data_IF_571335877352
#
_entry.id   IF_571335877352
#
_cell.length_a   1.000
_cell.length_b   1.000
_cell.length_c   1.000
_cell.angle_alpha   90.00
_cell.angle_beta   90.00
_cell.angle_gamma   90.00
#
_symmetry.space_group_name_H-M   'P 1'
#
loop_
_entity.id
_entity.type
_entity.pdbx_description
1 polymer ?
#
# COMPACT_ATOMS: atom_id res chain seq x y z
N UNK A 1 42.94 36.43 42.30
CA UNK A 1 41.46 35.99 41.99
C UNK A 1 41.31 35.03 40.83
N UNK A 2 39.94 33.73 41.34
CA UNK A 2 39.98 32.88 40.30
C UNK A 2 38.63 33.49 39.49
N UNK A 3 38.51 34.15 37.93
CA UNK A 3 37.93 34.35 37.11
C UNK A 3 36.43 33.49 37.31
N UNK A 4 35.42 33.09 37.72
CA UNK A 4 34.20 32.37 38.06
C UNK A 4 33.72 33.21 36.36
N UNK A 5 34.37 31.96 35.42
CA UNK A 5 33.39 32.29 33.93
C UNK A 5 31.96 31.53 34.52
N UNK A 6 31.03 32.44 34.58
CA UNK A 6 29.81 31.93 35.12
C UNK A 6 28.73 31.75 33.46
N UNK A 7 28.02 30.99 32.94
CA UNK A 7 27.23 30.56 31.61
C UNK A 7 26.38 31.73 31.90
N UNK A 8 26.37 32.37 31.05
CA UNK A 8 25.18 33.87 31.23
C UNK A 8 24.33 32.94 30.37
N UNK A 9 23.29 32.91 31.17
CA UNK A 9 21.75 32.50 30.63
C UNK A 9 20.71 33.01 29.88
N UNK A 10 21.56 34.20 29.95
CA UNK A 10 21.44 35.58 28.74
C UNK A 10 21.63 34.85 26.70
N UNK A 11 22.43 34.49 26.87
CA UNK A 11 22.97 34.15 26.06
C UNK A 11 23.16 32.52 25.76
N UNK A 12 22.25 32.23 24.31
CA UNK A 12 21.50 30.92 24.44
C UNK A 12 22.69 30.52 23.32
N UNK A 13 23.02 31.26 22.61
CA UNK A 13 24.31 31.15 21.43
C UNK A 13 25.79 30.24 21.74
N UNK A 14 25.92 31.24 22.56
CA UNK A 14 27.46 30.82 23.52
C UNK A 14 27.61 29.53 24.47
N UNK A 15 26.18 28.90 25.36
CA UNK A 15 25.92 28.15 26.16
C UNK A 15 25.88 26.90 24.86
N UNK A 16 25.15 27.21 23.59
CA UNK A 16 25.27 25.75 22.80
C UNK A 16 26.25 25.53 22.44
N UNK A 17 27.18 26.32 22.19
CA UNK A 17 28.61 26.41 21.60
C UNK A 17 29.52 25.56 22.51
N UNK A 18 29.31 25.87 23.95
CA UNK A 18 30.14 25.61 25.03
C UNK A 18 29.69 24.06 25.05
N UNK A 19 28.22 23.66 24.93
CA UNK A 19 27.61 22.26 25.47
C UNK A 19 28.27 21.34 24.13
N UNK A 20 28.10 21.53 23.13
CA UNK A 20 28.70 21.03 21.87
C UNK A 20 29.44 20.62 22.01
N UNK A 21 30.87 21.41 22.41
CA UNK A 21 32.41 21.27 22.34
C UNK A 21 32.81 20.53 24.29
N UNK A 22 31.98 20.52 24.95
CA UNK A 22 31.77 19.66 26.07
C UNK A 22 31.66 18.49 25.72
N UNK A 23 30.15 18.23 24.66
CA UNK A 23 29.77 16.79 24.23
C UNK A 23 31.08 15.86 23.19
N UNK A 24 31.79 17.08 22.82
CA UNK A 24 32.23 16.22 21.70
C UNK A 24 33.89 16.01 22.64
N UNK A 25 34.55 16.89 23.58
CA UNK A 25 35.50 16.18 24.36
C UNK A 25 35.12 15.46 25.49
N UNK A 26 33.72 14.79 25.49
CA UNK A 26 33.84 13.59 26.37
C UNK A 26 34.02 12.33 25.67
N UNK A 27 35.07 11.38 26.46
CA UNK A 27 35.33 10.36 25.77
C UNK A 27 33.56 9.03 25.93
N UNK A 28 33.01 9.03 25.11
CA UNK A 28 31.99 7.74 24.92
C UNK A 28 31.86 6.55 26.46
N UNK A 29 31.20 6.98 27.58
CA UNK A 29 31.07 5.82 28.44
C UNK A 29 30.62 4.67 27.50
N UNK A 30 31.57 3.46 27.60
CA UNK A 30 31.53 1.92 27.64
C UNK A 30 30.65 1.61 28.63
N UNK A 31 29.85 1.51 28.20
CA UNK A 31 28.42 0.24 28.81
C UNK A 31 29.29 -1.40 29.57
N UNK A 32 28.82 -1.25 30.64
CA UNK A 32 29.57 -2.14 31.63
C UNK A 32 29.06 -3.30 31.03
N UNK A 33 29.96 -4.50 31.28
CA UNK A 33 29.48 -5.89 30.63
C UNK A 33 27.95 -6.18 31.20
N UNK A 34 27.80 -5.92 32.24
CA UNK A 34 26.20 -6.21 32.86
C UNK A 34 25.04 -4.84 32.10
N UNK A 35 25.59 -3.53 31.91
CA UNK A 35 24.94 -3.24 31.01
C UNK A 35 24.73 -3.79 28.87
N UNK A 36 25.85 -4.45 28.82
CA UNK A 36 25.95 -4.64 27.28
C UNK A 36 25.33 -5.85 27.62
N UNK A 37 24.85 -6.65 28.36
CA UNK A 37 24.08 -8.15 28.35
C UNK A 37 22.64 -7.29 28.35
N UNK A 38 22.19 -6.62 29.30
CA UNK A 38 20.26 -6.14 29.44
C UNK A 38 20.67 -5.48 28.32
N UNK A 39 20.81 -4.75 27.69
CA UNK A 39 21.15 -4.24 25.98
C UNK A 39 21.33 -4.95 25.53
N UNK A 40 21.51 -6.35 25.56
CA UNK A 40 21.85 -7.33 24.37
C UNK A 40 20.22 -8.21 24.13
N UNK A 41 19.97 -8.33 25.66
CA UNK A 41 18.55 -8.95 26.33
C UNK A 41 17.58 -8.35 25.22
N UNK A 42 17.34 -7.10 25.90
CA UNK A 42 16.44 -6.53 25.57
C UNK A 42 15.82 -6.24 23.92
N UNK A 43 17.19 -5.88 23.31
CA UNK A 43 17.10 -6.24 21.68
C UNK A 43 16.45 -7.36 21.23
N UNK A 44 17.65 -8.45 21.79
CA UNK A 44 16.90 -9.99 20.96
C UNK A 44 15.57 -10.47 21.35
N UNK A 45 15.14 -9.85 22.50
CA UNK A 45 13.39 -9.51 23.01
C UNK A 45 12.64 -9.33 21.87
N UNK A 46 13.13 -7.76 21.89
CA UNK A 46 12.66 -6.62 20.50
C UNK A 46 12.46 -7.65 19.00
N UNK A 47 13.83 -8.07 18.39
CA UNK A 47 13.60 -8.71 17.55
C UNK A 47 12.48 -10.06 17.22
N UNK A 48 12.87 -10.97 18.32
CA UNK A 48 12.09 -12.18 18.41
C UNK A 48 10.78 -11.35 18.48
N UNK A 49 9.98 -10.23 19.41
CA UNK A 49 8.76 -10.05 19.46
C UNK A 49 7.92 -9.40 17.82
N UNK A 50 8.94 -8.57 17.15
CA UNK A 50 9.02 -7.97 15.70
C UNK A 50 8.92 -9.43 14.97
N UNK A 51 9.62 -9.93 14.89
CA UNK A 51 9.87 -11.18 14.25
C UNK A 51 8.53 -12.32 14.03
N UNK A 52 8.02 -12.38 15.17
CA UNK A 52 6.80 -13.13 15.77
C UNK A 52 5.79 -12.47 15.04
N UNK A 53 5.65 -11.11 15.24
CA UNK A 53 4.35 -10.41 14.68
C UNK A 53 4.40 -10.00 13.28
N UNK A 54 5.21 -10.31 12.83
CA UNK A 54 5.40 -9.75 11.21
C UNK A 54 5.19 -11.17 10.40
N UNK A 55 5.65 -12.55 11.07
CA UNK A 55 5.09 -13.75 10.59
C UNK A 55 4.45 -14.34 10.00
N UNK A 56 3.31 -13.91 10.12
CA UNK A 56 1.58 -14.36 9.30
C UNK A 56 1.54 -13.42 8.35
N UNK A 57 2.04 -11.76 7.95
CA UNK A 57 2.11 -11.24 6.74
C UNK A 57 2.80 -11.35 5.56
N UNK A 58 2.47 -11.35 4.51
CA UNK A 58 3.08 -11.39 3.24
C UNK A 58 3.46 -10.59 2.67
N UNK A 59 4.43 -9.81 2.26
CA UNK A 59 5.17 -8.16 1.71
C UNK A 59 5.48 -8.90 0.38
N UNK A 60 5.26 -8.10 -0.36
CA UNK A 60 6.30 -8.41 -2.01
C UNK A 60 6.60 -7.23 -2.48
N UNK A 61 8.02 -6.98 -2.16
CA UNK A 61 8.50 -5.60 -2.82
C UNK A 61 8.38 -5.40 -4.22
N UNK A 62 8.02 -4.32 -4.53
CA UNK A 62 8.11 -4.02 -6.16
C UNK A 62 9.08 -4.14 -7.10
N UNK A 63 9.96 -4.86 -6.64
CA UNK A 63 11.20 -5.16 -7.56
C UNK A 63 11.15 -6.64 -7.49
N UNK A 64 10.54 -7.18 -6.29
CA UNK A 64 10.24 -8.78 -6.34
C UNK A 64 9.09 -9.38 -7.18
N UNK A 65 9.04 -10.44 -7.32
CA UNK A 65 7.58 -11.31 -8.06
C UNK A 65 8.27 -11.35 -9.57
N UNK A 66 7.60 -12.28 -10.10
CA UNK A 66 8.14 -12.85 -11.51
C UNK A 66 7.32 -12.04 -12.72
N UNK A 67 7.47 -11.14 -13.41
CA UNK A 67 6.72 -10.51 -14.57
C UNK A 67 6.35 -11.73 -15.54
N UNK A 68 4.86 -12.37 -16.35
CA UNK A 68 4.87 -13.12 -17.01
C UNK A 68 4.10 -12.46 -17.90
N UNK A 69 4.72 -12.69 -19.37
CA UNK A 69 3.62 -12.36 -20.72
C UNK A 69 2.49 -12.86 -20.63
N UNK A 70 1.43 -12.41 -21.21
CA UNK A 70 0.26 -12.95 -21.53
C UNK A 70 0.06 -12.59 -22.48
N UNK A 71 0.33 -11.74 -23.49
CA UNK A 71 0.11 -10.84 -25.02
C UNK A 71 1.15 -9.97 -24.91
N UNK A 72 1.39 -10.14 -26.36
CA UNK A 72 2.32 -9.11 -27.01
C UNK A 72 2.32 -7.92 -26.31
N UNK A 73 3.04 -7.38 -25.72
CA UNK A 73 3.05 -6.05 -25.14
C UNK A 73 2.39 -5.92 -24.13
N UNK A 74 1.91 -7.25 -23.27
CA UNK A 74 1.34 -7.37 -22.05
C UNK A 74 1.58 -8.08 -20.87
N UNK A 75 2.19 -7.71 -20.09
CA UNK A 75 2.51 -8.75 -18.96
C UNK A 75 2.14 -8.51 -17.59
N UNK A 76 2.40 -9.23 -16.98
CA UNK A 76 1.03 -9.64 -15.25
C UNK A 76 2.37 -10.04 -14.00
N UNK A 77 1.89 -9.60 -13.08
CA UNK A 77 3.01 -9.86 -12.24
C UNK A 77 1.97 -10.19 -11.19
N UNK A 78 2.16 -11.54 -10.54
CA UNK A 78 0.97 -12.02 -9.24
C UNK A 78 1.44 -11.56 -8.45
N UNK A 79 0.75 -11.32 -7.63
CA UNK A 79 0.70 -10.78 -6.05
C UNK A 79 -0.15 -11.93 -5.14
N UNK A 80 -0.97 -12.37 -5.36
CA UNK A 80 -1.26 -12.98 -4.19
C UNK A 80 -2.49 -14.08 -5.02
N UNK A 81 -2.37 -15.34 -4.83
CA UNK A 81 -3.33 -16.43 -5.90
C UNK A 81 -4.39 -16.63 -4.94
N UNK A 82 -4.71 -16.63 -3.49
CA UNK A 82 -5.78 -16.42 -3.20
C UNK A 82 -7.07 -15.59 -3.49
N UNK A 83 -6.42 -14.09 -3.63
CA UNK A 83 -7.28 -13.34 -3.26
C UNK A 83 -7.09 -12.85 -5.10
N UNK A 84 -6.53 -13.13 -5.95
CA UNK A 84 -6.41 -12.84 -7.67
C UNK A 84 -6.09 -11.34 -7.76
N UNK A 85 -4.90 -10.83 -6.83
CA UNK A 85 -4.11 -9.79 -6.99
C UNK A 85 -2.92 -9.58 -7.59
N UNK A 86 -2.78 -8.96 -8.47
CA UNK A 86 -1.84 -9.16 -9.30
C UNK A 86 -1.65 -7.11 -9.87
N UNK A 87 -0.34 -7.27 -10.40
CA UNK A 87 -0.35 -6.03 -11.65
C UNK A 87 0.08 -6.22 -13.15
N UNK A 88 -0.85 -5.46 -13.70
CA UNK A 88 -0.81 -5.71 -15.54
C UNK A 88 0.01 -3.91 -15.75
N UNK A 89 1.18 -4.93 -16.62
CA UNK A 89 1.89 -3.76 -17.22
C UNK A 89 1.49 -3.75 -18.34
N UNK A 90 0.92 -2.66 -18.99
CA UNK A 90 0.72 -2.63 -20.90
C UNK A 90 1.75 -1.97 -21.30
N UNK A 91 2.51 -1.94 -22.63
CA UNK A 91 3.00 -1.59 -22.95
C UNK A 91 2.58 -0.66 -23.95
N UNK A 92 3.25 1.32 -24.55
CA UNK A 92 2.67 1.65 -25.33
C UNK A 92 1.92 0.73 -26.54
N UNK A 93 0.69 1.00 -27.01
CA UNK A 93 0.32 0.57 -28.05
C UNK A 93 -0.19 -0.54 -27.95
N UNK A 94 -0.29 -1.41 -27.02
CA UNK A 94 -0.84 -2.70 -26.02
C UNK A 94 -2.17 -2.94 -26.09
N UNK A 95 -2.57 -3.84 -26.54
CA UNK A 95 -4.19 -4.01 -26.32
C UNK A 95 -4.64 -5.25 -25.51
N UNK A 96 -5.68 -5.43 -24.79
CA UNK A 96 -6.27 -6.74 -24.48
C UNK A 96 -7.74 -6.63 -25.63
N UNK A 97 -8.15 -7.87 -25.25
CA UNK A 97 -9.33 -7.97 -26.17
C UNK A 97 -10.35 -7.53 -25.16
N UNK A 98 -11.97 -7.49 -25.68
CA UNK A 98 -12.83 -7.29 -24.98
C UNK A 98 -13.07 -8.45 -24.05
N UNK A 99 -13.47 -8.33 -23.17
CA UNK A 99 -13.63 -9.64 -22.18
C UNK A 99 -14.96 -9.28 -21.02
N UNK A 100 -15.69 -10.27 -20.72
CA UNK A 100 -17.01 -10.35 -19.54
C UNK A 100 -16.23 -10.65 -18.08
N UNK A 101 -16.56 -9.73 -17.23
CA UNK A 101 -16.43 -10.03 -15.69
C UNK A 101 -16.69 -11.20 -15.22
N UNK A 102 -16.44 -12.09 -14.68
CA UNK A 102 -17.91 -13.29 -13.99
C UNK A 102 -18.03 -12.66 -12.60
N UNK A 103 -16.61 -11.97 -11.74
CA UNK A 103 -16.52 -11.57 -10.80
C UNK A 103 -16.46 -9.71 -10.84
N UNK A 104 -16.57 -9.79 -9.40
CA UNK A 104 -16.32 -8.41 -9.13
C UNK A 104 -14.67 -8.13 -9.48
N UNK A 105 -14.40 -7.04 -10.55
CA UNK A 105 -12.87 -6.45 -10.52
C UNK A 105 -12.95 -5.24 -9.74
N UNK A 106 -11.51 -4.72 -9.09
CA UNK A 106 -11.09 -4.01 -8.67
C UNK A 106 -10.09 -3.63 -9.52
N UNK A 107 -9.74 -2.21 -9.54
CA UNK A 107 -8.90 -1.63 -10.68
C UNK A 107 -8.15 -0.38 -10.26
N UNK A 108 -7.04 0.00 -10.14
CA UNK A 108 -6.22 1.32 -9.34
C UNK A 108 -4.71 1.52 -10.54
N UNK A 109 -5.23 2.39 -11.42
CA UNK A 109 -4.11 2.81 -12.29
C UNK A 109 -2.77 3.64 -11.00
N UNK A 110 -2.02 2.77 -11.39
CA UNK A 110 -0.75 3.27 -10.90
C UNK A 110 0.73 4.19 -11.28
N UNK A 111 0.42 3.96 -12.65
CA UNK A 111 0.98 4.85 -14.05
C UNK A 111 0.09 4.70 -15.04
N UNK A 112 0.97 5.63 -15.83
CA UNK A 112 -0.02 6.30 -16.89
C UNK A 112 -1.26 6.15 -17.66
N UNK A 113 -2.26 5.90 -18.22
CA UNK A 113 -3.24 6.00 -19.00
C UNK A 113 -3.78 4.78 -19.23
N UNK A 114 -5.31 4.18 -19.31
CA UNK A 114 -5.49 3.24 -20.15
C UNK A 114 -6.45 3.72 -20.52
N UNK A 115 -7.75 3.39 -21.93
CA UNK A 115 -8.33 3.34 -21.85
C UNK A 115 -9.23 2.10 -22.09
N UNK A 116 -10.67 1.78 -21.19
CA UNK A 116 -11.42 0.67 -21.30
C UNK A 116 -12.94 0.79 -22.10
N UNK A 117 -12.36 0.44 -23.57
CA UNK A 117 -13.52 0.46 -24.09
C UNK A 117 -13.66 2.33 -24.73
N UNK A 118 -14.19 3.23 -24.23
CA UNK A 118 -14.76 4.47 -24.68
C UNK A 118 -13.91 5.15 -23.26
N UNK A 119 -14.26 4.62 -22.12
CA UNK A 119 -13.68 5.43 -20.92
C UNK A 119 -12.25 5.13 -20.45
N UNK A 120 -11.86 6.38 -20.78
CA UNK A 120 -10.43 6.48 -20.03
C UNK A 120 -10.04 6.87 -18.81
N UNK A 121 -8.99 5.81 -18.07
CA UNK A 121 -8.63 5.82 -16.61
C UNK A 121 -7.23 6.36 -16.61
N UNK A 122 -6.73 7.18 -15.34
CA UNK A 122 -5.48 8.08 -15.82
C UNK A 122 -4.66 7.48 -14.05
N UNK A 123 -3.58 7.84 -14.04
CA UNK A 123 -2.91 7.56 -12.74
C UNK A 123 -4.11 7.96 -11.64
N UNK A 124 -4.02 7.16 -10.13
CA UNK A 124 -4.74 7.63 -9.31
C UNK A 124 -6.43 7.42 -9.17
N UNK A 125 -6.72 7.29 -10.89
CA UNK A 125 -8.05 6.70 -10.75
C UNK A 125 -8.20 4.94 -10.43
N UNK A 126 -9.49 5.06 -9.59
CA UNK A 126 -9.85 3.72 -9.48
C UNK A 126 -11.34 3.24 -9.88
N UNK A 127 -11.17 1.97 -10.65
CA UNK A 127 -12.05 1.55 -11.17
C UNK A 127 -12.95 0.25 -11.14
N UNK A 128 -13.96 0.02 -10.57
CA UNK A 128 -14.73 -1.38 -9.99
C UNK A 128 -15.71 -1.51 -11.45
N UNK A 129 -15.43 -2.46 -11.57
CA UNK A 129 -16.02 -3.33 -12.77
C UNK A 129 -16.84 -4.67 -11.79
N UNK A 130 -18.41 -4.34 -11.88
CA UNK A 130 -19.27 -5.96 -11.20
C UNK A 130 -19.31 -7.05 -11.68
N UNK A 131 -19.41 -7.72 -11.15
CA UNK A 131 -19.47 -9.23 -12.11
C UNK A 131 -20.60 -9.14 -12.79
N UNK A 132 -20.56 -9.80 -13.88
CA UNK A 132 -21.64 -9.77 -15.34
C UNK A 132 -21.32 -8.08 -16.06
N UNK A 133 -20.80 -7.28 -15.67
CA UNK A 133 -20.30 -6.23 -16.55
C UNK A 133 -19.34 -6.63 -17.61
N UNK A 134 -19.33 -5.95 -18.46
CA UNK A 134 -18.15 -5.98 -19.60
C UNK A 134 -16.97 -4.77 -20.06
N UNK A 135 -15.95 -5.16 -19.85
CA UNK A 135 -15.07 -4.16 -20.93
C UNK A 135 -14.63 -4.23 -22.09
N UNK A 136 -14.66 -3.31 -22.80
CA UNK A 136 -14.65 -2.84 -23.97
C UNK A 136 -13.11 -3.27 -24.17
N UNK A 137 -12.69 -3.23 -25.61
CA UNK A 137 -11.09 -3.51 -25.88
C UNK A 137 -10.22 -2.38 -24.58
N UNK A 138 -9.10 -2.81 -24.04
CA UNK A 138 -8.33 -2.72 -23.23
C UNK A 138 -7.37 -2.18 -23.80
N UNK A 139 -6.65 -1.13 -24.01
CA UNK A 139 -5.48 -0.37 -24.70
C UNK A 139 -5.10 0.73 -23.88
N UNK A 140 -3.44 1.47 -24.16
CA UNK A 140 -2.60 2.34 -23.77
C UNK A 140 -1.49 2.37 -24.57
N UNK A 141 -1.96 3.93 -24.98
CA UNK A 141 -1.63 4.67 -26.21
C UNK A 141 0.16 5.00 -25.64
N UNK A 142 0.37 5.45 -23.91
CA UNK A 142 1.42 5.95 -23.69
C UNK A 142 1.80 4.78 -22.59
N UNK A 143 1.04 3.37 -22.55
CA UNK A 143 1.41 2.29 -21.89
C UNK A 143 1.03 2.63 -19.63
N UNK A 144 0.57 1.72 -19.51
CA UNK A 144 0.16 1.69 -18.02
C UNK A 144 0.28 0.52 -17.03
N UNK A 145 0.48 1.14 -15.85
CA UNK A 145 0.55 0.05 -15.05
C UNK A 145 -0.49 0.01 -14.00
N UNK A 146 -1.12 -0.97 -13.89
CA UNK A 146 -2.43 -1.05 -13.31
C UNK A 146 -2.39 -2.18 -12.56
N UNK A 147 -2.44 -2.32 -10.79
CA UNK A 147 -3.22 -3.03 -10.20
C UNK A 147 -4.69 -3.37 -10.51
N UNK A 148 -4.56 -5.04 -10.44
CA UNK A 148 -6.10 -5.57 -10.42
C UNK A 148 -6.05 -6.68 -8.96
N UNK A 149 -7.46 -6.65 -8.70
CA UNK A 149 -8.07 -7.66 -8.01
C UNK A 149 -9.50 -8.34 -8.25
N UNK A 150 -9.26 -9.44 -8.66
CA UNK A 150 -10.56 -10.35 -8.49
C UNK A 150 -10.74 -11.24 -9.50
N UNK A 151 -9.99 -10.75 -10.50
CA UNK A 151 -9.83 -12.08 -11.99
C UNK A 151 -8.62 -12.79 -11.84
N UNK A 152 -8.94 -14.05 -12.42
CA UNK A 152 -8.09 -15.09 -12.87
C UNK A 152 -6.66 -14.65 -13.61
N UNK A 153 -5.54 -14.76 -13.09
CA UNK A 153 -4.54 -14.68 -14.36
C UNK A 153 -3.78 -15.66 -14.43
N UNK A 154 -4.01 -16.47 -16.03
CA UNK A 154 -3.08 -17.64 -16.23
C UNK A 154 -3.64 -18.77 -16.16
N UNK A 155 -4.63 -18.78 -15.93
CA UNK A 155 -5.34 -20.13 -16.35
C UNK A 155 -6.25 -20.03 -17.63
N UNK A 156 -5.55 -20.86 -18.50
CA UNK A 156 -5.96 -20.65 -19.86
C UNK A 156 -7.00 -20.92 -19.95
N UNK A 157 -7.75 -21.79 -19.72
CA UNK A 157 -9.43 -22.17 -19.79
C UNK A 157 -10.24 -20.96 -19.08
N UNK A 158 -10.06 -20.43 -18.12
CA UNK A 158 -10.79 -19.32 -17.18
C UNK A 158 -10.59 -18.05 -18.34
N UNK A 159 -9.41 -17.59 -18.25
CA UNK A 159 -9.17 -16.87 -19.37
C UNK A 159 -9.56 -16.50 -21.03
N UNK A 160 -9.64 -17.76 -21.45
CA UNK A 160 -10.71 -18.21 -22.42
C UNK A 160 -11.83 -18.34 -22.12
N UNK A 161 -12.61 -18.56 -21.14
CA UNK A 161 -13.75 -18.54 -20.76
C UNK A 161 -14.14 -16.80 -20.97
N UNK A 162 -13.46 -16.39 -19.92
CA UNK A 162 -13.45 -14.68 -20.03
C UNK A 162 -14.11 -14.24 -21.46
N UNK A 163 -13.33 -14.40 -22.39
CA UNK A 163 -12.80 -14.08 -24.17
C UNK A 163 -14.20 -14.80 -24.29
N UNK A 164 -14.48 -15.47 -24.68
CA UNK A 164 -15.63 -16.05 -25.06
C UNK A 164 -17.39 -16.25 -24.76
N UNK A 165 -17.10 -15.43 -23.59
CA UNK A 165 -18.25 -14.82 -22.89
C UNK A 165 -18.76 -13.65 -23.10
N UNK A 166 -17.51 -12.74 -23.78
CA UNK A 166 -17.75 -11.54 -24.28
C UNK A 166 -18.53 -11.28 -25.53
N UNK A 167 -19.24 -12.43 -25.81
CA UNK A 167 -20.27 -12.29 -27.01
C UNK A 167 -21.61 -13.04 -26.71
N UNK A 168 -21.44 -13.04 -25.72
CA UNK A 168 -23.45 -13.55 -25.02
C UNK A 168 -23.75 -11.94 -24.34
N UNK A 169 -25.56 -11.98 -24.71
CA UNK A 169 -26.00 -10.55 -24.48
C UNK A 169 -26.50 -10.64 -23.33
N UNK A 170 -26.33 -9.69 -22.50
CA UNK A 170 -26.79 -8.90 -21.15
C UNK A 170 -26.33 -7.48 -20.99
N UNK A 171 -27.04 -6.87 -20.16
CA UNK A 171 -26.94 -5.57 -19.90
C UNK A 171 -26.25 -5.51 -18.82
N UNK A 172 -24.85 -5.32 -19.02
CA UNK A 172 -23.57 -5.24 -17.86
C UNK A 172 -24.34 -4.36 -16.77
N UNK A 173 -23.68 -4.88 -15.96
CA UNK A 173 -23.88 -4.13 -14.17
C UNK A 173 -23.05 -2.85 -14.00
N UNK A 174 -23.29 -1.99 -13.09
CA UNK A 174 -23.01 -0.77 -13.25
C UNK A 174 -21.00 -0.96 -13.41
N UNK A 175 -20.65 -0.38 -13.88
CA UNK A 175 -19.11 0.53 -13.97
C UNK A 175 -18.96 1.39 -12.75
N UNK A 176 -18.11 1.82 -12.30
CA UNK A 176 -17.88 2.42 -11.55
C UNK A 176 -16.44 3.01 -11.53
N UNK A 177 -16.68 4.11 -11.69
CA UNK A 177 -14.87 4.89 -11.20
C UNK A 177 -15.05 6.41 -10.69
N UNK A 178 -14.13 6.24 -9.52
CA UNK A 178 -13.59 7.29 -8.63
C UNK A 178 -12.67 8.01 -9.41
N UNK A 179 -12.54 8.96 -10.12
CA UNK A 179 -11.17 10.12 -10.34
C UNK A 179 -10.45 10.01 -9.35
N UNK A 180 -8.87 10.63 -9.25
CA UNK A 180 -8.08 10.78 -8.50
C UNK A 180 -8.59 12.12 -7.51
N UNK A 181 -9.04 12.73 -8.29
CA UNK A 181 -9.45 14.53 -8.11
C UNK A 181 -11.20 14.46 -7.21
N UNK A 182 -11.91 13.09 -7.58
CA UNK A 182 -12.96 12.94 -7.11
C UNK A 182 -13.24 12.32 -6.08
N UNK A 183 -14.52 12.23 -5.11
CA UNK A 183 -14.87 11.75 -3.94
C UNK A 183 -13.87 12.14 -2.66
N UNK A 184 -14.58 12.01 -1.77
CA UNK A 184 -14.86 12.84 -0.17
C UNK A 184 -13.73 11.80 0.52
N UNK A 185 -12.64 13.19 0.83
CA UNK A 185 -11.92 12.48 2.54
C UNK A 185 -12.58 12.91 3.53
N UNK A 186 -12.27 11.80 4.71
CA UNK A 186 -12.28 12.36 6.22
C UNK A 186 -11.45 11.79 6.72
N UNK A 187 -10.77 12.78 8.17
CA UNK A 187 -10.06 12.53 8.80
C UNK A 187 -10.66 11.23 9.70
N UNK A 188 -9.38 10.02 10.05
CA UNK A 188 -9.38 9.04 10.35
C UNK A 188 -8.67 9.54 11.81
N UNK A 189 -7.43 9.77 11.67
CA UNK A 189 -6.79 10.37 12.78
C UNK A 189 -6.20 12.07 12.63
N UNK A 190 -5.56 12.28 13.46
CA UNK A 190 -4.49 13.84 13.46
C UNK A 190 -3.73 13.60 12.14
N UNK A 191 -3.79 14.24 11.08
CA UNK A 191 -2.42 13.75 9.81
C UNK A 191 -3.05 13.00 9.46
N UNK A 192 -3.91 12.03 9.41
CA UNK A 192 -4.20 11.34 8.68
C UNK A 192 -5.79 10.91 8.16
N UNK A 193 -5.98 10.47 6.61
CA UNK A 193 -7.67 10.67 6.12
C UNK A 193 -7.55 9.56 4.72
N UNK A 194 -8.97 9.31 4.85
CA UNK A 194 -9.29 8.06 4.28
C UNK A 194 -10.50 8.75 3.14
N UNK A 195 -10.14 8.29 1.76
CA UNK A 195 -11.33 8.26 1.04
C UNK A 195 -11.77 6.68 0.53
N UNK A 196 -13.00 6.81 0.90
CA UNK A 196 -13.65 5.73 0.37
C UNK A 196 -14.24 5.53 -0.80
N UNK A 197 -13.87 4.29 -1.27
CA UNK A 197 -13.73 3.67 -3.08
C UNK A 197 -15.14 2.55 -3.25
N UNK A 198 -15.16 1.90 -2.37
CA UNK A 198 -16.11 0.42 -2.51
C UNK A 198 -16.04 0.17 -0.94
N UNK A 199 -17.48 -0.31 -0.91
CA UNK A 199 -18.06 -1.24 -0.04
C UNK A 199 -19.17 -2.21 -0.84
N UNK A 200 -19.14 -3.39 0.02
CA UNK A 200 -20.30 -4.75 -0.52
C UNK A 200 -21.01 -5.17 0.48
N UNK A 201 -20.60 -4.03 1.71
CA UNK A 201 -21.35 -4.70 3.25
C UNK A 201 -20.15 -5.74 3.92
N UNK A 202 -19.31 -6.54 3.35
CA UNK A 202 -18.19 -7.41 4.15
C UNK A 202 -16.89 -6.96 4.27
N UNK A 203 -16.53 -6.69 2.68
CA UNK A 203 -15.19 -5.76 2.74
C UNK A 203 -15.05 -3.92 2.04
N UNK A 204 -14.38 -3.54 2.49
CA UNK A 204 -14.16 -2.04 2.49
C UNK A 204 -12.92 -1.88 1.51
N UNK A 205 -13.23 -1.19 0.74
CA UNK A 205 -12.24 -0.27 -0.21
C UNK A 205 -11.49 0.85 0.30
N UNK A 206 -10.49 2.12 0.09
CA UNK A 206 -10.25 2.95 0.45
C UNK A 206 -8.61 3.13 -0.27
N UNK A 207 -8.49 4.86 -0.12
CA UNK A 207 -7.42 5.14 -0.03
C UNK A 207 -6.69 6.29 1.15
N UNK A 208 -5.95 6.30 1.40
CA UNK A 208 -5.40 6.63 2.98
C UNK A 208 -3.88 7.32 2.42
N UNK A 209 -4.30 8.69 3.18
CA UNK A 209 -3.58 9.52 2.91
C UNK A 209 -2.86 9.62 4.40
N UNK A 210 -1.33 10.00 4.40
CA UNK A 210 -0.75 10.17 5.79
C UNK A 210 0.17 11.08 5.70
N UNK A 211 0.16 12.31 6.39
CA UNK A 211 0.92 13.04 6.39
C UNK A 211 2.11 12.88 7.15
N UNK A 212 3.54 13.31 7.00
CA UNK A 212 4.73 13.19 7.39
C UNK A 212 4.67 13.46 8.60
N UNK A 213 5.36 12.55 9.95
CA UNK A 213 5.39 12.53 11.21
C UNK A 213 4.09 11.84 11.75
N UNK A 214 3.06 11.65 10.89
CA UNK A 214 1.89 10.86 11.28
C UNK A 214 2.01 9.71 11.63
N UNK A 215 1.02 9.09 12.55
CA UNK A 215 0.63 7.94 13.09
C UNK A 215 -0.52 7.42 12.96
N UNK A 216 -0.97 6.11 13.04
CA UNK A 216 -2.02 5.80 13.09
C UNK A 216 -2.41 4.04 13.60
N UNK A 217 -3.43 3.47 14.41
CA UNK A 217 -3.47 2.33 13.90
C UNK A 217 -5.30 1.78 13.99
N UNK A 218 -5.18 1.10 13.15
CA UNK A 218 -6.87 0.66 13.01
C UNK A 218 -7.55 0.27 14.28
N UNK A 219 -8.59 0.17 14.28
CA UNK A 219 -9.01 0.08 15.37
C UNK A 219 -9.82 -1.88 15.45
N UNK A 220 -9.86 -1.97 14.33
CA UNK A 220 -9.76 -3.53 14.48
C UNK A 220 -8.97 -4.50 15.07
N UNK A 221 -8.86 -4.93 15.77
CA UNK A 221 -7.82 -6.08 16.64
C UNK A 221 -8.88 -7.49 17.22
N UNK A 222 -8.58 -8.53 16.77
CA UNK A 222 -8.09 -9.02 15.33
C UNK A 222 -8.50 -9.00 14.47
N UNK A 223 -8.02 -8.73 13.16
CA UNK A 223 -8.73 -8.52 11.99
C UNK A 223 -9.57 -9.93 11.71
N UNK A 224 -10.83 -8.99 11.25
CA UNK A 224 -12.03 -10.03 11.18
C UNK A 224 -12.37 -10.29 9.39
N UNK A 225 -10.74 -9.73 8.73
CA UNK A 225 -10.91 -10.44 7.33
C UNK A 225 -9.22 -10.09 6.67
N UNK A 226 -8.56 -10.72 5.86
CA UNK A 226 -7.55 -10.32 5.38
C UNK A 226 -7.57 -8.67 4.99
N UNK A 227 -6.39 -8.01 5.36
CA UNK A 227 -6.19 -6.84 4.80
C UNK A 227 -5.15 -6.81 4.12
N UNK A 228 -5.67 -6.06 2.64
CA UNK A 228 -4.18 -5.64 1.60
C UNK A 228 -4.10 -4.36 1.59
N UNK A 229 -2.84 -4.12 1.36
CA UNK A 229 -2.59 -2.67 1.55
C UNK A 229 -1.12 -2.49 0.00
N UNK A 230 -1.48 -1.46 -0.93
CA UNK A 230 -0.55 -1.22 -1.80
C UNK A 230 -0.10 -0.22 -1.39
N UNK A 231 1.50 0.88 -1.59
CA UNK A 231 1.95 1.75 -1.19
C UNK A 231 2.05 2.36 -2.66
N UNK A 232 0.89 3.51 -2.95
CA UNK A 232 1.39 4.29 -3.91
C UNK A 232 2.01 5.03 -4.44
N UNK A 233 2.38 6.04 -3.32
CA UNK A 233 3.50 7.39 -2.98
C UNK A 233 4.04 7.17 -1.92
N UNK A 234 5.63 7.85 -1.51
CA UNK A 234 5.97 7.64 -0.49
C UNK A 234 6.37 6.53 0.20
N UNK A 235 6.87 6.56 1.78
CA UNK A 235 6.96 5.17 2.42
C UNK A 235 5.95 5.48 3.84
N UNK A 236 6.09 4.23 4.14
CA UNK A 236 5.07 3.82 5.53
C UNK A 236 5.49 2.70 6.40
N UNK A 237 5.91 2.63 7.17
CA UNK A 237 5.70 1.40 8.10
C UNK A 237 4.89 1.04 8.94
N UNK A 238 4.54 -0.07 8.49
CA UNK A 238 3.68 -1.13 8.65
C UNK A 238 3.97 -2.13 9.75
N UNK A 239 3.47 -1.44 10.91
CA UNK A 239 4.44 -1.97 12.34
C UNK A 239 6.22 -1.98 12.03
N UNK A 240 6.70 -2.87 12.06
CA UNK A 240 8.06 -2.52 12.06
C UNK A 240 8.73 -2.72 10.39
N UNK A 241 7.71 -3.16 9.76
CA UNK A 241 7.97 -3.66 8.37
C UNK A 241 7.62 -1.93 7.25
N UNK A 242 8.90 -1.33 7.13
CA UNK A 242 9.02 -0.28 6.14
C UNK A 242 8.69 -0.79 4.23
N UNK A 243 7.33 0.09 4.06
CA UNK A 243 6.60 -0.08 3.09
C UNK A 243 7.46 1.16 2.20
N UNK A 244 7.43 0.99 0.74
CA UNK A 244 7.77 1.95 -0.65
C UNK A 244 6.39 1.66 -1.33
N UNK A 245 6.81 2.54 -2.13
CA UNK A 245 5.78 2.58 -3.28
C UNK A 245 5.85 1.63 -3.92
N UNK A 246 4.72 0.97 -4.50
CA UNK A 246 4.67 -0.45 -5.44
C UNK A 246 5.20 -1.45 -4.47
N UNK A 247 5.23 -1.12 -3.28
CA UNK A 247 5.46 -2.69 -2.12
C UNK A 247 3.85 -2.85 -1.96
N UNK A 248 3.43 -4.26 -1.92
CA UNK A 248 2.32 -4.82 -1.11
C UNK A 248 2.36 -5.35 -0.16
N UNK A 249 0.98 -5.26 0.68
CA UNK A 249 1.53 -6.51 1.82
C UNK A 249 0.08 -7.03 2.12
N UNK A 250 -0.12 -8.23 2.74
CA UNK A 250 -1.05 -8.50 3.06
C UNK A 250 -1.14 -9.14 4.58
N UNK A 251 -2.15 -8.96 5.42
CA UNK A 251 -2.08 -9.04 6.56
C UNK A 251 -3.12 -10.20 6.84
N UNK A 252 -3.25 -11.66 7.30
CA UNK A 252 -4.04 -12.46 7.42
C UNK A 252 -4.97 -12.25 8.42
N UNK A 253 -6.50 -12.49 8.16
CA UNK A 253 -7.95 -12.61 9.19
C UNK A 253 -6.87 -13.38 10.06
N UNK A 254 -7.56 -12.73 11.47
CA UNK A 254 -6.52 -12.94 12.93
C UNK A 254 -5.55 -12.38 12.91
N UNK A 255 -4.70 -12.11 12.12
CA UNK A 255 -3.14 -11.11 12.61
C UNK A 255 -3.59 -9.94 13.44
N UNK A 256 -2.64 -9.58 14.62
CA UNK A 256 -2.81 -8.04 15.47
C UNK A 256 -2.64 -6.83 14.14
N UNK A 257 -3.78 -6.08 14.73
CA UNK A 257 -3.24 -4.87 13.81
C UNK A 257 -2.42 -4.42 14.18
N UNK A 258 -1.43 -3.20 13.32
CA UNK A 258 0.12 -2.81 13.79
C UNK A 258 -0.27 -1.39 13.25
N UNK A 259 0.36 -0.30 14.44
CA UNK A 259 0.75 0.19 13.75
C UNK A 259 1.05 1.38 12.58
N UNK A 260 0.13 2.17 11.85
CA UNK A 260 1.08 2.64 10.60
C UNK A 260 1.61 3.77 10.88
N UNK A 261 2.36 4.26 10.44
CA UNK A 261 3.49 5.58 10.65
C UNK A 261 4.13 5.56 9.65
N UNK A 262 4.41 7.16 8.96
CA UNK A 262 5.47 8.17 7.80
C UNK A 262 6.18 8.88 8.46
N UNK A 263 7.50 9.02 7.97
CA UNK A 263 8.33 9.91 7.80
C UNK A 263 8.08 11.56 7.00
N UNK A 264 7.67 10.90 6.01
CA UNK A 264 8.05 11.54 4.71
C UNK A 264 6.43 11.90 3.86
N UNK A 265 5.73 11.38 4.22
CA UNK A 265 4.28 11.08 3.71
C UNK A 265 3.88 9.80 3.04
N UNK A 266 2.64 9.27 2.67
CA UNK A 266 1.97 8.38 2.06
C UNK A 266 0.81 8.28 1.84
N UNK A 267 0.85 7.60 0.27
CA UNK A 267 -0.65 7.70 -0.12
C UNK A 267 -0.31 5.75 -0.35
N UNK A 268 -1.73 5.13 0.14
CA UNK A 268 -1.56 3.86 0.43
C UNK A 268 -3.13 3.41 0.00
N UNK A 269 -3.46 2.27 -1.07
CA UNK A 269 -4.26 1.50 -1.34
C UNK A 269 -4.76 0.83 0.00
N UNK A 270 -5.95 0.51 0.30
CA UNK A 270 -6.45 -0.35 1.68
C UNK A 270 -7.56 -1.42 1.50
N UNK A 271 -7.92 -2.53 1.62
CA UNK A 271 -8.75 -2.93 1.51
C UNK A 271 -8.46 -3.98 2.73
N UNK A 272 -9.72 -3.93 3.57
CA UNK A 272 -10.10 -5.22 4.52
C UNK A 272 -11.25 -5.44 4.91
N UNK A 273 -11.73 -5.77 6.05
CA UNK A 273 -12.96 -5.85 6.85
C UNK A 273 -13.84 -4.37 6.94
N UNK A 274 -15.03 -4.18 6.70
CA UNK A 274 -15.67 -3.03 6.91
C UNK A 274 -15.87 -2.65 8.22
N UNK A 275 -14.86 -1.69 8.67
CA UNK A 275 -15.67 -1.22 10.13
C UNK A 275 -16.89 -0.94 10.61
N UNK A 276 -17.38 -2.06 11.32
CA UNK A 276 -18.39 -1.49 12.07
C UNK A 276 -18.50 0.01 12.62
N UNK A 277 -19.64 0.97 12.08
CA UNK A 277 -19.81 2.68 12.22
C UNK A 277 -20.10 2.60 13.34
#
# INVERSE_FOLDING_TARGET
>A
MKKRYSLDPENSGQAQKIESALLEGLEPLQPSEQQRATIRARLFQRIHASAAAESPRVTIRSHQGQWRKILPGVHAKLLDRNNRAFLLDIEPGASLPMHRHHEDEECIVLRGSASLGDLKVNTGDYHMARAGSRHGKISSASGALLYLRGIPVGHTAEVARDFLSALLPGDGRELITIRASEGAWSDLAPGVASKALYDDGQTHSSLVRIAAGSQWTSQQTPLAHDEECLLLEGDAFFGDTLLHSGDWQLAPTGAESRPVSSDHGALVFMRGARNAA
#
